data_IF_787762728757
#
_entry.id   IF_787762728757
#
_cell.length_a   1.000
_cell.length_b   1.000
_cell.length_c   1.000
_cell.angle_alpha   90.00
_cell.angle_beta   90.00
_cell.angle_gamma   90.00
#
_symmetry.space_group_name_H-M   'P 1'
#
loop_
_entity.id
_entity.type
_entity.pdbx_description
1 polymer ?
2 water ?
#
# COMPACT_ATOMS: atom_id res chain seq x y z
N UNK A 10 -0.71 30.76 15.66
CA UNK A 10 -1.12 30.67 14.23
C UNK A 10 0.12 30.66 13.36
N UNK A 11 0.77 29.50 13.33
CA UNK A 11 2.00 29.28 12.59
C UNK A 11 1.77 29.07 11.09
N UNK A 12 2.76 29.44 10.26
CA UNK A 12 2.64 29.25 8.81
C UNK A 12 2.35 27.80 8.46
N UNK A 13 1.69 27.58 7.35
CA UNK A 13 1.37 26.26 6.90
C UNK A 13 2.64 25.44 6.71
N UNK A 14 3.69 26.04 6.11
CA UNK A 14 4.95 25.31 5.90
C UNK A 14 5.58 24.84 7.21
N UNK A 15 5.50 25.66 8.27
CA UNK A 15 6.07 25.28 9.57
C UNK A 15 5.28 24.08 10.14
N UNK A 16 3.97 24.09 9.97
CA UNK A 16 3.14 22.98 10.48
C UNK A 16 3.39 21.71 9.70
N UNK A 17 3.63 21.82 8.39
CA UNK A 17 3.97 20.64 7.61
C UNK A 17 5.34 20.07 8.03
N UNK A 18 6.29 20.94 8.39
CA UNK A 18 7.61 20.47 8.84
C UNK A 18 7.44 19.72 10.14
N UNK A 19 6.59 20.24 11.01
CA UNK A 19 6.31 19.64 12.28
C UNK A 19 5.71 18.25 12.04
N UNK A 20 4.74 18.15 11.14
CA UNK A 20 4.14 16.89 10.80
C UNK A 20 5.19 15.89 10.25
N UNK A 21 6.07 16.37 9.40
CA UNK A 21 7.13 15.52 8.88
C UNK A 21 7.99 14.93 9.99
N UNK A 22 8.36 15.76 10.96
CA UNK A 22 9.14 15.30 12.08
C UNK A 22 8.42 14.20 12.84
N UNK A 23 7.10 14.36 13.02
CA UNK A 23 6.28 13.41 13.79
C UNK A 23 6.23 12.10 13.04
N UNK A 24 6.02 12.18 11.73
CA UNK A 24 6.02 10.99 10.86
C UNK A 24 7.39 10.28 10.80
N UNK A 25 8.48 11.04 10.78
CA UNK A 25 9.81 10.44 10.73
C UNK A 25 10.10 9.66 12.00
N UNK A 26 9.46 10.02 13.10
CA UNK A 26 9.68 9.37 14.38
C UNK A 26 8.77 8.18 14.59
N UNK A 27 7.81 7.99 13.70
CA UNK A 27 6.83 6.93 13.84
C UNK A 27 6.86 6.01 12.59
N UNK A 28 7.82 5.04 12.51
CA UNK A 28 7.89 4.16 11.31
C UNK A 28 6.70 3.24 10.94
N UNK A 29 5.79 2.94 11.86
CA UNK A 29 4.59 2.08 11.54
C UNK A 29 3.44 2.92 11.01
N UNK A 30 3.74 4.15 10.60
CA UNK A 30 2.73 5.08 10.06
C UNK A 30 3.09 5.62 8.70
N UNK A 31 2.08 5.73 7.86
CA UNK A 31 2.21 6.43 6.57
C UNK A 31 1.06 7.40 6.37
N UNK A 32 1.36 8.55 5.77
CA UNK A 32 0.34 9.50 5.39
C UNK A 32 -0.24 9.11 4.03
N UNK A 33 -1.54 8.92 3.93
CA UNK A 33 -2.16 8.56 2.67
C UNK A 33 -2.71 9.78 1.94
N UNK A 34 -3.12 10.80 2.69
CA UNK A 34 -3.64 12.01 2.11
C UNK A 34 -3.63 13.12 3.15
N UNK A 35 -3.68 14.35 2.66
CA UNK A 35 -3.75 15.52 3.50
C UNK A 35 -4.57 16.59 2.83
N UNK A 36 -5.39 17.29 3.61
CA UNK A 36 -6.14 18.43 3.09
C UNK A 36 -6.16 19.58 4.08
N UNK A 37 -6.18 20.78 3.54
CA UNK A 37 -6.18 22.02 4.32
C UNK A 37 -6.99 23.06 3.56
N UNK A 38 -7.62 23.94 4.29
CA UNK A 38 -8.31 25.08 3.66
C UNK A 38 -8.07 26.31 4.50
N UNK A 39 -8.04 27.47 3.85
CA UNK A 39 -7.72 28.71 4.51
C UNK A 39 -8.75 29.15 5.56
N UNK A 40 -10.02 28.86 5.30
CA UNK A 40 -11.09 29.24 6.25
C UNK A 40 -11.05 28.47 7.55
N UNK A 41 -10.84 27.15 7.46
CA UNK A 41 -10.74 26.31 8.67
C UNK A 41 -9.32 26.28 9.26
N UNK A 42 -8.35 26.29 8.36
CA UNK A 42 -6.94 26.31 8.73
C UNK A 42 -6.55 25.14 9.64
N UNK A 43 -7.06 23.98 9.32
CA UNK A 43 -6.77 22.72 10.01
C UNK A 43 -6.13 21.78 9.02
N UNK A 44 -5.42 20.77 9.54
CA UNK A 44 -4.83 19.75 8.69
C UNK A 44 -5.63 18.45 8.84
N UNK A 45 -6.29 18.02 7.76
CA UNK A 45 -7.05 16.76 7.80
C UNK A 45 -6.21 15.67 7.19
N UNK A 46 -5.91 14.64 7.95
CA UNK A 46 -4.99 13.60 7.50
C UNK A 46 -5.67 12.25 7.38
N UNK A 47 -5.34 11.53 6.30
CA UNK A 47 -5.73 10.13 6.19
C UNK A 47 -4.43 9.37 6.45
N UNK A 48 -4.40 8.50 7.44
CA UNK A 48 -3.20 7.78 7.80
C UNK A 48 -3.40 6.28 7.79
N UNK A 49 -2.32 5.57 7.58
CA UNK A 49 -2.30 4.11 7.60
C UNK A 49 -1.32 3.74 8.71
N UNK A 50 -1.73 2.82 9.58
CA UNK A 50 -0.90 2.43 10.71
C UNK A 50 -0.84 0.94 10.77
N UNK A 51 0.33 0.41 11.10
CA UNK A 51 0.51 -1.05 11.14
C UNK A 51 -0.24 -1.66 12.32
N UNK A 52 -0.48 -0.86 13.35
CA UNK A 52 -1.16 -1.37 14.54
C UNK A 52 -1.77 -0.24 15.34
N UNK A 53 -2.58 -0.59 16.32
CA UNK A 53 -3.22 0.39 17.22
C UNK A 53 -2.14 1.11 18.03
N UNK A 54 -1.09 0.39 18.40
CA UNK A 54 0.05 0.97 19.10
C UNK A 54 0.71 2.08 18.29
N UNK A 55 0.93 1.84 17.00
CA UNK A 55 1.55 2.83 16.13
C UNK A 55 0.66 4.06 15.92
N UNK A 56 -0.65 3.85 15.77
CA UNK A 56 -1.58 4.97 15.67
C UNK A 56 -1.58 5.85 16.95
N UNK A 57 -1.61 5.21 18.11
CA UNK A 57 -1.60 5.94 19.37
C UNK A 57 -0.28 6.70 19.53
N UNK A 58 0.83 6.11 19.07
CA UNK A 58 2.13 6.76 19.15
C UNK A 58 2.13 8.02 18.32
N UNK A 59 1.53 7.97 17.12
CA UNK A 59 1.40 9.13 16.27
C UNK A 59 0.55 10.22 16.92
N UNK A 60 -0.60 9.82 17.47
CA UNK A 60 -1.50 10.72 18.15
C UNK A 60 -0.83 11.43 19.34
N UNK A 61 -0.13 10.66 20.17
CA UNK A 61 0.59 11.23 21.30
C UNK A 61 1.74 12.12 20.90
N UNK A 62 2.50 11.71 19.89
CA UNK A 62 3.65 12.44 19.44
C UNK A 62 3.25 13.79 18.80
N UNK A 63 2.02 13.89 18.29
CA UNK A 63 1.55 15.12 17.68
C UNK A 63 1.21 16.20 18.72
N UNK A 64 1.12 15.82 20.00
CA UNK A 64 0.85 16.71 21.09
C UNK A 64 2.16 16.97 21.84
N UNK A 65 2.31 18.15 22.44
CA UNK A 65 1.37 19.28 22.56
C UNK A 65 1.37 20.29 21.41
N UNK A 66 2.13 20.03 20.34
CA UNK A 66 2.19 20.94 19.19
C UNK A 66 0.80 21.12 18.58
N UNK A 67 0.05 20.04 18.46
CA UNK A 67 -1.28 20.06 17.87
C UNK A 67 -2.33 19.47 18.83
N UNK A 68 -3.59 19.86 18.63
CA UNK A 68 -4.72 19.17 19.25
C UNK A 68 -5.14 18.16 18.15
N UNK A 69 -5.34 16.91 18.56
CA UNK A 69 -5.71 15.85 17.64
C UNK A 69 -7.18 15.45 17.82
N UNK A 70 -7.95 15.48 16.75
CA UNK A 70 -9.33 15.03 16.78
C UNK A 70 -9.46 13.82 15.88
N UNK A 71 -9.60 12.60 16.47
CA UNK A 71 -9.73 11.46 15.57
C UNK A 71 -11.07 11.43 14.88
N UNK A 72 -11.08 10.97 13.64
CA UNK A 72 -12.26 10.78 12.88
C UNK A 72 -12.57 9.30 12.85
N UNK A 73 -13.22 8.88 11.78
CA UNK A 73 -13.56 7.47 11.58
C UNK A 73 -12.29 6.66 11.33
N UNK A 75 -10.85 2.44 10.22
CA UNK A 75 -11.16 1.10 9.71
C UNK A 75 -10.07 0.19 10.18
N UNK A 76 -10.41 -0.77 11.02
CA UNK A 76 -9.43 -1.69 11.56
C UNK A 76 -9.57 -3.05 10.93
N UNK A 77 -8.47 -3.52 10.35
CA UNK A 77 -8.45 -4.84 9.75
C UNK A 77 -7.22 -5.56 10.26
N UNK A 78 -7.12 -6.89 10.01
CA UNK A 78 -5.92 -7.62 10.46
C UNK A 78 -4.57 -7.14 9.91
N UNK A 79 -4.57 -6.42 8.79
CA UNK A 79 -3.30 -5.89 8.22
C UNK A 79 -2.98 -4.44 8.62
N UNK A 80 -3.87 -3.81 9.37
CA UNK A 80 -3.57 -2.45 9.81
C UNK A 80 -4.82 -1.63 10.04
N UNK A 81 -4.61 -0.35 10.29
CA UNK A 81 -5.68 0.55 10.55
C UNK A 81 -5.54 1.69 9.53
N UNK A 82 -6.68 2.11 9.00
CA UNK A 82 -6.72 3.28 8.14
C UNK A 82 -7.72 4.22 8.76
N UNK A 83 -7.38 5.48 8.85
CA UNK A 83 -8.32 6.38 9.44
C UNK A 83 -7.97 7.83 9.28
N UNK A 84 -8.89 8.66 9.73
CA UNK A 84 -8.75 10.07 9.57
C UNK A 84 -8.48 10.72 10.90
N UNK A 85 -7.64 11.74 10.87
CA UNK A 85 -7.31 12.55 12.03
C UNK A 85 -7.29 14.03 11.60
N UNK A 86 -7.74 14.91 12.47
CA UNK A 86 -7.68 16.35 12.19
C UNK A 86 -6.71 16.96 13.20
N UNK A 87 -5.74 17.72 12.71
CA UNK A 87 -4.78 18.41 13.56
C UNK A 87 -5.00 19.90 13.54
N UNK A 88 -5.18 20.50 14.72
CA UNK A 88 -5.34 21.96 14.77
C UNK A 88 -4.30 22.47 15.75
N UNK A 89 -3.90 23.71 15.60
CA UNK A 89 -2.89 24.26 16.51
C UNK A 89 -3.44 24.32 17.90
N UNK A 90 -2.59 24.02 18.88
CA UNK A 90 -2.95 23.98 20.29
C UNK A 90 -2.65 25.30 20.98
N UNK B 10 5.66 -12.79 13.37
CA UNK B 10 5.49 -13.87 12.37
C UNK B 10 4.00 -14.07 12.10
N UNK B 11 3.40 -13.14 11.36
CA UNK B 11 1.99 -13.25 11.03
C UNK B 11 1.78 -14.47 10.13
N UNK B 12 0.61 -15.09 10.22
CA UNK B 12 0.30 -16.25 9.40
C UNK B 12 0.42 -15.93 7.92
N UNK B 13 0.75 -16.93 7.12
CA UNK B 13 0.86 -16.73 5.68
C UNK B 13 -0.46 -16.19 5.12
N UNK B 14 -1.59 -16.75 5.58
CA UNK B 14 -2.88 -16.28 5.07
C UNK B 14 -3.12 -14.80 5.32
N UNK B 15 -2.69 -14.29 6.47
CA UNK B 15 -2.86 -12.87 6.79
C UNK B 15 -2.02 -12.00 5.86
N UNK B 16 -0.82 -12.45 5.53
CA UNK B 16 0.02 -11.66 4.62
C UNK B 16 -0.52 -11.70 3.19
N UNK B 17 -1.15 -12.82 2.79
CA UNK B 17 -1.78 -12.86 1.48
C UNK B 17 -2.98 -11.92 1.45
N UNK B 18 -3.75 -11.84 2.54
CA UNK B 18 -4.91 -10.94 2.58
C UNK B 18 -4.43 -9.51 2.46
N UNK B 19 -3.33 -9.19 3.14
CA UNK B 19 -2.76 -7.86 3.10
C UNK B 19 -2.36 -7.50 1.68
N UNK B 20 -1.70 -8.43 0.99
CA UNK B 20 -1.30 -8.22 -0.38
C UNK B 20 -2.51 -8.04 -1.30
N UNK B 21 -3.55 -8.87 -1.12
CA UNK B 21 -4.76 -8.73 -1.90
C UNK B 21 -5.33 -7.31 -1.76
N UNK B 22 -5.36 -6.79 -0.54
CA UNK B 22 -5.88 -5.43 -0.30
C UNK B 22 -5.06 -4.38 -1.03
N UNK B 23 -3.73 -4.56 -1.06
CA UNK B 23 -2.87 -3.61 -1.74
C UNK B 23 -3.11 -3.62 -3.23
N UNK B 24 -3.17 -4.83 -3.79
CA UNK B 24 -3.36 -5.02 -5.22
C UNK B 24 -4.71 -4.51 -5.69
N UNK B 25 -5.73 -4.63 -4.83
CA UNK B 25 -7.04 -4.11 -5.19
C UNK B 25 -7.00 -2.60 -5.38
N UNK B 26 -6.05 -1.91 -4.75
CA UNK B 26 -5.91 -0.47 -4.90
C UNK B 26 -4.85 -0.02 -5.88
N UNK B 27 -4.13 -0.98 -6.45
CA UNK B 27 -3.01 -0.69 -7.35
C UNK B 27 -3.19 -1.27 -8.77
N UNK B 28 -3.94 -0.56 -9.64
CA UNK B 28 -4.07 -1.02 -11.03
C UNK B 28 -2.70 -0.96 -11.73
N UNK B 29 -2.54 -1.61 -12.87
CA UNK B 29 -1.27 -1.50 -13.58
C UNK B 29 -0.21 -2.44 -13.06
N UNK B 30 -0.56 -3.25 -12.05
CA UNK B 30 0.35 -4.22 -11.47
C UNK B 30 -0.22 -5.63 -11.65
N UNK B 31 0.58 -6.50 -12.23
CA UNK B 31 0.21 -7.85 -12.49
C UNK B 31 1.18 -8.70 -11.71
N UNK B 32 0.65 -9.57 -10.88
CA UNK B 32 1.47 -10.53 -10.14
C UNK B 32 1.66 -11.74 -11.04
N UNK B 33 2.90 -12.04 -11.39
CA UNK B 33 3.20 -13.20 -12.23
C UNK B 33 3.50 -14.44 -11.38
N UNK B 34 4.09 -14.24 -10.21
CA UNK B 34 4.42 -15.36 -9.34
C UNK B 34 4.63 -14.87 -7.92
N UNK B 35 4.51 -15.81 -7.00
CA UNK B 35 4.71 -15.51 -5.61
C UNK B 35 5.32 -16.71 -4.95
N UNK B 36 6.27 -16.48 -4.04
CA UNK B 36 6.88 -17.56 -3.30
C UNK B 36 7.11 -17.16 -1.88
N UNK B 37 7.02 -18.15 -1.02
CA UNK B 37 7.21 -17.98 0.39
C UNK B 37 7.81 -19.23 0.95
N UNK B 38 8.59 -19.07 2.00
CA UNK B 38 9.06 -20.24 2.74
C UNK B 38 9.03 -19.89 4.22
N UNK B 39 8.75 -20.89 5.05
CA UNK B 39 8.57 -20.67 6.48
C UNK B 39 9.82 -20.11 7.16
N UNK B 40 10.99 -20.55 6.72
CA UNK B 40 12.25 -20.11 7.31
C UNK B 40 12.57 -18.65 7.03
N UNK B 41 12.34 -18.19 5.80
CA UNK B 41 12.68 -16.82 5.41
C UNK B 41 11.65 -15.83 5.90
N UNK B 42 10.42 -16.30 6.02
CA UNK B 42 9.34 -15.50 6.56
C UNK B 42 9.17 -14.20 5.76
N UNK B 43 9.26 -14.33 4.44
CA UNK B 43 9.07 -13.17 3.51
C UNK B 43 8.30 -13.56 2.27
N UNK B 44 7.70 -12.57 1.61
CA UNK B 44 6.97 -12.86 0.36
C UNK B 44 7.82 -12.37 -0.80
N UNK B 45 8.16 -13.25 -1.74
CA UNK B 45 8.90 -12.85 -2.93
C UNK B 45 7.93 -12.78 -4.10
N UNK B 46 7.80 -11.60 -4.72
CA UNK B 46 6.86 -11.43 -5.80
C UNK B 46 7.58 -11.18 -7.11
N UNK B 47 7.11 -11.82 -8.18
CA UNK B 47 7.57 -11.56 -9.52
C UNK B 47 6.41 -10.71 -10.11
N UNK B 48 6.70 -9.44 -10.43
CA UNK B 48 5.63 -8.56 -10.90
C UNK B 48 5.90 -7.95 -12.26
N UNK B 49 4.82 -7.50 -12.90
CA UNK B 49 4.89 -6.71 -14.12
C UNK B 49 4.09 -5.43 -13.85
N UNK B 50 4.71 -4.28 -14.07
CA UNK B 50 4.04 -3.00 -13.86
C UNK B 50 3.96 -2.32 -15.23
N UNK B 51 2.84 -1.65 -15.49
CA UNK B 51 2.66 -0.98 -16.77
C UNK B 51 3.53 0.27 -16.89
N UNK B 52 3.95 0.82 -15.77
CA UNK B 52 4.79 2.00 -15.78
C UNK B 52 5.51 2.16 -14.46
N UNK B 53 6.46 3.10 -14.43
CA UNK B 53 7.18 3.43 -13.23
C UNK B 53 6.22 3.99 -12.20
N UNK B 54 5.26 4.78 -12.67
CA UNK B 54 4.22 5.37 -11.78
C UNK B 54 3.45 4.28 -11.05
N UNK B 55 3.00 3.26 -11.78
CA UNK B 55 2.29 2.14 -11.16
C UNK B 55 3.15 1.39 -10.14
N UNK B 56 4.43 1.14 -10.46
CA UNK B 56 5.32 0.46 -9.55
C UNK B 56 5.53 1.26 -8.25
N UNK B 57 5.68 2.58 -8.37
CA UNK B 57 5.87 3.42 -7.17
C UNK B 57 4.60 3.47 -6.33
N UNK B 58 3.45 3.49 -6.98
CA UNK B 58 2.17 3.45 -6.27
C UNK B 58 2.02 2.16 -5.46
N UNK B 59 2.42 1.03 -6.05
CA UNK B 59 2.38 -0.26 -5.35
C UNK B 59 3.31 -0.22 -4.13
N UNK B 60 4.53 0.25 -4.38
CA UNK B 60 5.58 0.32 -3.39
C UNK B 60 5.13 1.17 -2.19
N UNK B 61 4.54 2.31 -2.47
CA UNK B 61 4.02 3.17 -1.39
C UNK B 61 2.82 2.59 -0.65
N UNK B 62 1.87 2.01 -1.39
CA UNK B 62 0.68 1.41 -0.80
C UNK B 62 1.00 0.18 0.06
N UNK B 63 2.08 -0.53 -0.25
CA UNK B 63 2.51 -1.70 0.50
C UNK B 63 3.11 -1.35 1.90
N UNK B 64 3.39 -0.08 2.14
CA UNK B 64 3.88 0.38 3.41
C UNK B 64 2.71 1.06 4.12
N UNK B 65 2.67 0.99 5.47
CA UNK B 65 3.62 0.44 6.39
C UNK B 65 3.44 -1.06 6.74
N UNK B 66 2.51 -1.76 6.09
CA UNK B 66 2.28 -3.18 6.38
C UNK B 66 3.53 -3.99 6.11
N UNK B 67 4.22 -3.66 5.03
CA UNK B 67 5.43 -4.36 4.65
C UNK B 67 6.60 -3.40 4.44
N UNK B 68 7.80 -3.96 4.55
CA UNK B 68 8.99 -3.24 4.15
C UNK B 68 9.24 -3.80 2.74
N UNK B 69 9.40 -2.91 1.77
CA UNK B 69 9.54 -3.30 0.38
C UNK B 69 11.00 -3.26 -0.06
N UNK B 70 11.52 -4.39 -0.55
CA UNK B 70 12.90 -4.41 -1.05
C UNK B 70 12.92 -4.81 -2.54
N UNK B 71 13.08 -3.81 -3.42
CA UNK B 71 13.16 -4.19 -4.85
C UNK B 71 14.43 -4.96 -5.18
N UNK B 72 14.30 -5.91 -6.10
CA UNK B 72 15.46 -6.61 -6.59
C UNK B 72 15.87 -5.80 -7.82
N UNK B 73 16.52 -6.47 -8.77
CA UNK B 73 16.91 -5.86 -10.02
C UNK B 73 15.69 -5.75 -10.93
N UNK B 75 13.68 -4.62 -14.31
CA UNK B 75 14.04 -4.56 -15.74
C UNK B 75 13.05 -3.65 -16.43
N UNK B 76 13.53 -2.55 -16.99
CA UNK B 76 12.65 -1.65 -17.70
C UNK B 76 12.63 -2.07 -19.16
N UNK B 77 11.44 -2.29 -19.71
CA UNK B 77 11.28 -2.69 -21.11
C UNK B 77 10.26 -1.76 -21.76
N UNK B 78 10.17 -1.79 -23.11
CA UNK B 78 9.23 -0.89 -23.79
C UNK B 78 7.75 -1.05 -23.43
N UNK B 79 7.36 -2.22 -22.90
CA UNK B 79 5.96 -2.46 -22.53
C UNK B 79 5.70 -2.38 -21.02
N UNK B 80 6.75 -2.15 -20.23
CA UNK B 80 6.54 -2.15 -18.80
C UNK B 80 7.81 -2.45 -18.04
N UNK B 81 7.65 -2.67 -16.75
CA UNK B 81 8.75 -2.93 -15.88
C UNK B 81 8.47 -4.32 -15.29
N UNK B 82 9.52 -5.13 -15.23
CA UNK B 82 9.41 -6.48 -14.71
C UNK B 82 10.50 -6.68 -13.68
N UNK B 83 10.20 -7.45 -12.65
CA UNK B 83 11.22 -7.73 -11.65
C UNK B 83 10.66 -8.40 -10.43
N UNK B 84 11.54 -8.57 -9.46
CA UNK B 84 11.22 -9.20 -8.21
C UNK B 84 11.23 -8.19 -7.10
N UNK B 85 10.23 -8.27 -6.24
CA UNK B 85 10.12 -7.44 -5.04
C UNK B 85 10.00 -8.40 -3.89
N UNK B 86 10.64 -8.08 -2.78
CA UNK B 86 10.49 -8.86 -1.57
C UNK B 86 9.71 -8.01 -0.55
N UNK B 87 8.69 -8.60 0.06
CA UNK B 87 7.92 -7.91 1.08
C UNK B 87 8.20 -8.61 2.39
N UNK B 88 8.76 -7.85 3.33
CA UNK B 88 9.14 -8.37 4.65
C UNK B 88 8.19 -7.74 5.64
N UNK B 89 8.00 -8.41 6.76
CA UNK B 89 7.11 -7.90 7.79
C UNK B 89 7.67 -6.63 8.44
N UNK B 90 6.80 -5.68 8.75
CA UNK B 90 7.20 -4.42 9.43
C UNK B 90 6.53 -4.29 10.79
N UNK C 12 -10.21 -12.37 -11.88
CA UNK C 12 -9.28 -11.35 -11.39
C UNK C 12 -8.23 -11.92 -10.44
N UNK C 13 -7.06 -11.28 -10.41
CA UNK C 13 -5.99 -11.75 -9.54
C UNK C 13 -6.44 -11.72 -8.08
N UNK C 14 -7.15 -10.66 -7.68
CA UNK C 14 -7.62 -10.56 -6.30
C UNK C 14 -8.53 -11.73 -5.90
N UNK C 15 -9.38 -12.19 -6.83
CA UNK C 15 -10.30 -13.32 -6.54
C UNK C 15 -9.50 -14.61 -6.36
N UNK C 16 -8.46 -14.76 -7.15
CA UNK C 16 -7.61 -15.93 -7.03
C UNK C 16 -6.82 -15.94 -5.75
N UNK C 17 -6.38 -14.78 -5.31
CA UNK C 17 -5.70 -14.68 -4.07
C UNK C 17 -6.63 -15.02 -2.91
N UNK C 18 -7.89 -14.57 -2.98
CA UNK C 18 -8.85 -14.89 -1.93
C UNK C 18 -9.05 -16.40 -1.86
N UNK C 19 -9.12 -17.03 -3.04
CA UNK C 19 -9.31 -18.48 -3.13
C UNK C 19 -8.16 -19.21 -2.41
N UNK C 20 -6.93 -18.75 -2.65
CA UNK C 20 -5.77 -19.30 -1.93
C UNK C 20 -5.87 -19.16 -0.43
N UNK C 21 -6.22 -17.97 0.00
CA UNK C 21 -6.38 -17.71 1.43
C UNK C 21 -7.36 -18.69 2.06
N UNK C 22 -8.45 -18.97 1.36
CA UNK C 22 -9.44 -19.90 1.89
C UNK C 22 -8.87 -21.30 2.09
N UNK C 23 -8.04 -21.77 1.18
CA UNK C 23 -7.48 -23.12 1.36
C UNK C 23 -6.20 -23.23 2.22
N UNK C 24 -5.46 -22.14 2.42
CA UNK C 24 -4.22 -22.15 3.20
C UNK C 24 -4.25 -21.82 4.67
N UNK C 25 -5.41 -21.58 5.25
CA UNK C 25 -5.44 -21.31 6.68
C UNK C 25 -4.72 -22.41 7.50
N UNK C 26 -4.26 -22.05 8.69
CA UNK C 26 -3.54 -23.00 9.56
C UNK C 26 -4.55 -24.02 10.10
N UNK C 27 -4.25 -25.30 9.95
CA UNK C 27 -5.13 -26.38 10.35
C UNK C 27 -4.33 -27.34 11.20
N UNK C 28 -4.96 -27.94 12.23
CA UNK C 28 -4.25 -28.90 13.01
C UNK C 28 -3.76 -30.05 12.16
N UNK C 29 -2.60 -30.46 12.56
CA UNK C 29 -1.96 -31.58 11.97
C UNK C 29 -1.22 -31.29 10.69
N UNK C 30 -1.31 -30.06 10.17
CA UNK C 30 -0.67 -29.67 8.92
C UNK C 30 0.28 -28.48 9.09
N UNK C 31 1.43 -28.53 8.44
CA UNK C 31 2.32 -27.37 8.36
C UNK C 31 2.69 -27.16 6.93
N UNK C 32 2.65 -25.89 6.53
CA UNK C 32 3.07 -25.50 5.20
C UNK C 32 4.50 -25.05 5.34
N UNK C 33 5.38 -25.72 4.62
CA UNK C 33 6.79 -25.38 4.66
C UNK C 33 7.23 -24.37 3.58
N UNK C 34 6.57 -24.41 2.43
CA UNK C 34 6.91 -23.53 1.33
C UNK C 34 5.78 -23.52 0.34
N UNK C 35 5.77 -22.46 -0.43
CA UNK C 35 4.80 -22.27 -1.47
C UNK C 35 5.40 -21.55 -2.65
N UNK C 36 5.05 -21.96 -3.85
CA UNK C 36 5.47 -21.30 -5.06
C UNK C 36 4.24 -21.30 -6.01
N UNK C 37 3.74 -20.08 -6.26
CA UNK C 37 2.57 -19.86 -7.08
C UNK C 37 2.95 -19.22 -8.39
N UNK C 38 2.76 -19.96 -9.46
CA UNK C 38 2.90 -19.43 -10.81
C UNK C 38 1.50 -18.98 -11.15
N UNK C 39 1.15 -17.73 -10.80
CA UNK C 39 -0.19 -17.22 -11.06
C UNK C 39 -0.52 -17.15 -12.52
N UNK C 40 0.48 -16.81 -13.34
CA UNK C 40 0.27 -16.73 -14.79
C UNK C 40 -0.13 -18.06 -15.42
N UNK C 41 0.47 -19.14 -14.91
CA UNK C 41 0.27 -20.50 -15.42
C UNK C 41 -0.72 -21.34 -14.61
N UNK C 42 -1.27 -20.78 -13.54
CA UNK C 42 -2.25 -21.47 -12.71
C UNK C 42 -1.70 -22.77 -12.13
N UNK C 43 -0.54 -22.68 -11.49
CA UNK C 43 0.09 -23.84 -10.85
C UNK C 43 0.60 -23.42 -9.48
N UNK C 44 0.14 -24.08 -8.43
CA UNK C 44 0.57 -23.79 -7.05
C UNK C 44 1.25 -25.02 -6.49
N UNK C 45 2.52 -24.90 -6.12
CA UNK C 45 3.28 -26.00 -5.52
C UNK C 45 3.43 -25.70 -4.01
N UNK C 46 2.93 -26.62 -3.20
CA UNK C 46 3.00 -26.51 -1.76
C UNK C 46 3.82 -27.62 -1.15
N UNK C 47 4.81 -27.26 -0.34
CA UNK C 47 5.61 -28.26 0.39
C UNK C 47 4.93 -28.34 1.73
N UNK C 48 4.49 -29.53 2.09
CA UNK C 48 3.66 -29.70 3.25
C UNK C 48 4.07 -30.84 4.15
N UNK C 49 3.76 -30.73 5.44
CA UNK C 49 4.03 -31.77 6.42
C UNK C 49 2.74 -32.04 7.15
N UNK C 50 2.38 -33.32 7.28
CA UNK C 50 1.17 -33.70 7.97
C UNK C 50 1.48 -34.71 9.06
N UNK C 51 0.72 -34.67 10.16
CA UNK C 51 0.93 -35.62 11.25
C UNK C 51 0.46 -37.01 10.88
N UNK C 52 -0.45 -37.10 9.92
CA UNK C 52 -0.97 -38.39 9.53
C UNK C 52 -1.57 -38.31 8.16
N UNK C 53 -1.89 -39.49 7.60
CA UNK C 53 -2.57 -39.59 6.31
C UNK C 53 -3.97 -38.96 6.43
N UNK C 54 -4.61 -39.16 7.57
CA UNK C 54 -5.92 -38.58 7.84
C UNK C 54 -5.91 -37.04 7.75
N UNK C 55 -4.91 -36.42 8.36
CA UNK C 55 -4.81 -34.96 8.35
C UNK C 55 -4.56 -34.45 6.92
N UNK C 56 -3.70 -35.16 6.19
CA UNK C 56 -3.39 -34.81 4.80
C UNK C 56 -4.63 -34.89 3.93
N UNK C 57 -5.42 -35.96 4.10
CA UNK C 57 -6.65 -36.16 3.33
C UNK C 57 -7.67 -35.03 3.63
N UNK C 58 -7.73 -34.59 4.87
CA UNK C 58 -8.60 -33.48 5.23
C UNK C 58 -8.21 -32.16 4.52
N UNK C 59 -6.91 -31.91 4.46
CA UNK C 59 -6.40 -30.71 3.78
C UNK C 59 -6.72 -30.79 2.29
N UNK C 60 -6.47 -31.94 1.69
CA UNK C 60 -6.73 -32.24 0.27
C UNK C 60 -8.21 -32.09 -0.09
N UNK C 61 -9.10 -32.58 0.77
CA UNK C 61 -10.55 -32.48 0.52
C UNK C 61 -11.06 -31.05 0.65
N UNK C 62 -10.52 -30.31 1.63
CA UNK C 62 -10.91 -28.92 1.81
C UNK C 62 -10.57 -28.03 0.60
N UNK C 63 -9.51 -28.38 -0.12
CA UNK C 63 -9.06 -27.60 -1.29
C UNK C 63 -9.96 -27.77 -2.52
N UNK C 64 -10.84 -28.75 -2.49
CA UNK C 64 -11.76 -29.02 -3.60
C UNK C 64 -13.14 -28.56 -3.21
N UNK C 65 -13.98 -28.20 -4.20
CA UNK C 65 -13.79 -28.22 -5.65
C UNK C 65 -13.14 -26.99 -6.27
N UNK C 66 -12.70 -26.05 -5.46
CA UNK C 66 -12.06 -24.86 -6.02
C UNK C 66 -10.78 -25.22 -6.79
N UNK C 67 -9.98 -26.13 -6.24
CA UNK C 67 -8.73 -26.56 -6.85
C UNK C 67 -8.73 -28.05 -7.12
N UNK C 68 -7.92 -28.43 -8.09
CA UNK C 68 -7.67 -29.82 -8.31
C UNK C 68 -6.32 -30.05 -7.62
N UNK C 69 -6.25 -31.12 -6.84
CA UNK C 69 -5.06 -31.44 -6.08
C UNK C 69 -4.35 -32.68 -6.63
N UNK C 70 -3.07 -32.54 -6.94
CA UNK C 70 -2.28 -33.67 -7.41
C UNK C 70 -1.10 -33.90 -6.43
N UNK C 71 -1.16 -34.98 -5.65
CA UNK C 71 -0.04 -35.22 -4.74
C UNK C 71 1.21 -35.62 -5.53
N UNK C 72 2.37 -35.14 -5.11
CA UNK C 72 3.63 -35.50 -5.78
C UNK C 72 4.18 -36.72 -5.07
N UNK C 73 5.50 -36.84 -5.00
CA UNK C 73 6.14 -37.95 -4.31
C UNK C 73 6.05 -37.70 -2.81
N UNK C 75 6.37 -38.69 1.14
CA UNK C 75 7.30 -39.49 1.92
C UNK C 75 6.58 -39.79 3.21
N UNK C 76 6.30 -41.07 3.44
CA UNK C 76 5.59 -41.48 4.64
C UNK C 76 6.54 -42.12 5.66
N UNK C 77 6.60 -41.54 6.85
CA UNK C 77 7.45 -42.05 7.91
C UNK C 77 6.66 -42.12 9.22
N UNK C 80 4.99 -39.09 10.51
CA UNK C 80 4.35 -38.08 9.68
C UNK C 80 4.59 -38.27 8.19
N UNK C 81 3.98 -37.39 7.41
CA UNK C 81 4.10 -37.41 5.98
C UNK C 81 4.66 -36.06 5.52
N UNK C 82 5.61 -36.10 4.59
CA UNK C 82 6.21 -34.89 4.02
C UNK C 82 6.12 -35.02 2.50
N UNK C 83 5.87 -33.92 1.81
CA UNK C 83 5.86 -33.98 0.35
C UNK C 83 5.38 -32.71 -0.29
N UNK C 84 5.24 -32.79 -1.60
CA UNK C 84 4.81 -31.67 -2.38
C UNK C 84 3.45 -31.97 -2.99
N UNK C 85 2.57 -30.98 -2.90
CA UNK C 85 1.24 -31.09 -3.53
C UNK C 85 1.25 -30.04 -4.59
N UNK C 86 0.59 -30.33 -5.72
CA UNK C 86 0.43 -29.36 -6.77
C UNK C 86 -1.07 -29.08 -6.93
N UNK C 87 -1.43 -27.81 -6.86
CA UNK C 87 -2.82 -27.40 -6.99
C UNK C 87 -3.03 -26.53 -8.22
N UNK C 88 -4.17 -26.72 -8.89
CA UNK C 88 -4.51 -25.87 -10.01
C UNK C 88 -5.94 -25.45 -9.79
N UNK C 89 -6.25 -24.19 -10.05
CA UNK C 89 -7.63 -23.69 -9.91
C UNK C 89 -8.51 -24.23 -11.05
N UNK C 90 -9.67 -24.76 -10.68
CA UNK C 90 -10.63 -25.24 -11.66
C UNK C 90 -11.25 -24.05 -12.39
N UNK C 91 -11.68 -24.28 -13.63
CA UNK C 91 -12.40 -23.24 -14.38
C UNK C 91 -13.57 -22.80 -13.55
N UNK C 92 -13.95 -21.53 -13.68
CA UNK C 92 -15.08 -20.98 -12.92
C UNK C 92 -16.38 -21.50 -13.50
N UNK D 12 9.40 14.77 -0.69
CA UNK D 12 8.49 14.88 0.45
C UNK D 12 7.39 15.91 0.24
N UNK D 13 6.24 15.69 0.87
CA UNK D 13 5.13 16.62 0.73
C UNK D 13 5.54 18.02 1.22
N UNK D 14 6.26 18.09 2.33
CA UNK D 14 6.69 19.39 2.86
C UNK D 14 7.57 20.16 1.88
N UNK D 15 8.45 19.47 1.14
CA UNK D 15 9.32 20.12 0.15
C UNK D 15 8.47 20.67 -1.00
N UNK D 16 7.46 19.93 -1.42
CA UNK D 16 6.60 20.38 -2.48
C UNK D 16 5.78 21.57 -2.05
N UNK D 17 5.34 21.59 -0.79
CA UNK D 17 4.59 22.76 -0.35
C UNK D 17 5.48 23.96 -0.34
N UNK D 18 6.73 23.78 0.10
CA UNK D 18 7.68 24.87 0.17
C UNK D 18 7.87 25.46 -1.23
N UNK D 19 7.99 24.56 -2.21
CA UNK D 19 8.13 24.95 -3.60
C UNK D 19 6.93 25.78 -4.05
N UNK D 20 5.74 25.30 -3.73
CA UNK D 20 4.50 25.99 -4.03
C UNK D 20 4.47 27.37 -3.35
N UNK D 21 4.89 27.44 -2.10
CA UNK D 21 4.93 28.73 -1.38
C UNK D 21 5.82 29.72 -2.13
N UNK D 22 6.98 29.28 -2.57
CA UNK D 22 7.88 30.14 -3.32
C UNK D 22 7.25 30.67 -4.59
N UNK D 23 6.50 29.80 -5.29
CA UNK D 23 5.81 30.17 -6.53
C UNK D 23 4.74 31.24 -6.21
N UNK D 24 3.96 30.99 -5.17
CA UNK D 24 2.89 31.90 -4.75
C UNK D 24 3.42 33.26 -4.27
N UNK D 25 4.55 33.27 -3.57
CA UNK D 25 5.10 34.51 -3.06
C UNK D 25 5.58 35.39 -4.22
N UNK D 26 5.89 34.77 -5.35
CA UNK D 26 6.35 35.51 -6.51
C UNK D 26 5.22 35.95 -7.42
N UNK D 27 4.01 35.48 -7.15
CA UNK D 27 2.85 35.77 -7.98
C UNK D 27 1.76 36.54 -7.21
N UNK D 28 1.93 37.87 -7.07
CA UNK D 28 0.84 38.62 -6.49
C UNK D 28 -0.31 38.41 -7.48
N UNK D 29 -1.53 38.54 -7.01
CA UNK D 29 -2.69 38.28 -7.84
C UNK D 29 -3.23 36.87 -7.74
N UNK D 30 -2.53 36.00 -7.01
CA UNK D 30 -2.98 34.63 -6.77
C UNK D 30 -3.14 34.37 -5.28
N UNK D 31 -4.26 33.78 -4.90
CA UNK D 31 -4.47 33.36 -3.51
C UNK D 31 -4.88 31.90 -3.48
N UNK D 32 -4.28 31.16 -2.57
CA UNK D 32 -4.62 29.75 -2.35
C UNK D 32 -5.75 29.65 -1.34
N UNK D 33 -6.86 29.04 -1.73
CA UNK D 33 -8.00 28.88 -0.83
C UNK D 33 -7.97 27.51 -0.11
N UNK D 34 -7.46 26.49 -0.77
CA UNK D 34 -7.43 25.14 -0.19
C UNK D 34 -6.45 24.28 -0.96
N UNK D 35 -6.01 23.20 -0.31
CA UNK D 35 -5.09 22.26 -0.96
C UNK D 35 -5.35 20.84 -0.46
N UNK D 36 -5.20 19.87 -1.36
CA UNK D 36 -5.31 18.45 -0.98
C UNK D 36 -4.29 17.64 -1.74
N UNK D 37 -3.76 16.63 -1.07
CA UNK D 37 -2.78 15.74 -1.63
C UNK D 37 -3.16 14.34 -1.28
N UNK D 38 -2.85 13.42 -2.19
CA UNK D 38 -3.03 12.01 -1.88
C UNK D 38 -1.85 11.24 -2.41
N UNK D 39 -1.48 10.19 -1.70
CA UNK D 39 -0.34 9.35 -2.07
C UNK D 39 -0.53 8.63 -3.38
N UNK D 40 -1.74 8.15 -3.64
CA UNK D 40 -2.02 7.34 -4.83
C UNK D 40 -1.78 8.10 -6.15
N UNK D 41 -2.23 9.34 -6.21
CA UNK D 41 -1.97 10.17 -7.39
C UNK D 41 -0.61 10.82 -7.22
N UNK D 42 -0.19 10.95 -5.97
CA UNK D 42 1.01 11.70 -5.60
C UNK D 42 0.83 13.09 -6.23
N UNK D 43 -0.37 13.64 -6.04
CA UNK D 43 -0.85 14.83 -6.71
C UNK D 43 -1.29 15.94 -5.74
N UNK D 44 -1.14 17.22 -6.12
CA UNK D 44 -1.64 18.38 -5.31
C UNK D 44 -2.82 19.03 -6.03
N UNK D 45 -3.98 19.02 -5.41
CA UNK D 45 -5.16 19.69 -5.93
C UNK D 45 -5.32 21.04 -5.20
N UNK D 46 -5.30 22.13 -5.96
CA UNK D 46 -5.37 23.46 -5.37
C UNK D 46 -6.65 24.18 -5.76
N UNK D 47 -7.29 24.83 -4.78
CA UNK D 47 -8.41 25.73 -5.08
C UNK D 47 -7.76 27.09 -5.01
N UNK D 48 -7.82 27.83 -6.12
CA UNK D 48 -7.20 29.14 -6.17
C UNK D 48 -8.13 30.25 -6.60
N UNK D 49 -7.70 31.48 -6.31
CA UNK D 49 -8.35 32.68 -6.80
C UNK D 49 -7.26 33.51 -7.49
N UNK D 50 -7.54 33.94 -8.73
CA UNK D 50 -6.61 34.78 -9.49
C UNK D 50 -7.34 36.06 -9.85
N UNK D 51 -6.63 37.18 -9.79
CA UNK D 51 -7.24 38.48 -10.12
C UNK D 51 -7.44 38.67 -11.61
N UNK D 52 -6.64 37.98 -12.42
CA UNK D 52 -6.67 38.13 -13.88
C UNK D 52 -6.26 36.84 -14.54
N UNK D 53 -6.60 36.71 -15.83
CA UNK D 53 -6.14 35.59 -16.62
C UNK D 53 -4.62 35.66 -16.70
N UNK D 54 -4.10 36.89 -16.75
CA UNK D 54 -2.67 37.15 -16.79
C UNK D 54 -1.98 36.56 -15.55
N UNK D 55 -2.56 36.80 -14.38
CA UNK D 55 -2.00 36.29 -13.12
C UNK D 55 -2.04 34.75 -13.09
N UNK D 56 -3.14 34.18 -13.58
CA UNK D 56 -3.26 32.72 -13.63
C UNK D 56 -2.21 32.11 -14.56
N UNK D 57 -1.99 32.70 -15.73
CA UNK D 57 -0.99 32.17 -16.66
C UNK D 57 0.43 32.30 -16.09
N UNK D 58 0.70 33.40 -15.37
CA UNK D 58 2.01 33.57 -14.71
C UNK D 58 2.26 32.48 -13.68
N UNK D 59 1.22 32.14 -12.91
CA UNK D 59 1.34 31.08 -11.92
C UNK D 59 1.63 29.76 -12.60
N UNK D 60 0.83 29.47 -13.64
CA UNK D 60 0.92 28.24 -14.39
C UNK D 60 2.31 28.04 -14.97
N UNK D 61 2.86 29.09 -15.56
CA UNK D 61 4.21 29.03 -16.13
C UNK D 61 5.31 28.90 -15.08
N UNK D 62 5.17 29.64 -13.99
CA UNK D 62 6.16 29.61 -12.92
C UNK D 62 6.20 28.26 -12.18
N UNK D 63 5.08 27.54 -12.18
CA UNK D 63 5.00 26.24 -11.51
C UNK D 63 5.75 25.15 -12.28
N UNK D 64 6.13 25.43 -13.52
CA UNK D 64 6.88 24.50 -14.36
C UNK D 64 8.32 24.96 -14.43
N UNK D 65 9.27 24.02 -14.58
CA UNK D 65 9.13 22.57 -14.73
C UNK D 65 9.04 21.75 -13.43
N UNK D 66 8.97 22.40 -12.28
CA UNK D 66 8.89 21.69 -11.00
C UNK D 66 7.65 20.79 -10.95
N UNK D 67 6.54 21.31 -11.43
CA UNK D 67 5.27 20.57 -11.50
C UNK D 67 4.69 20.54 -12.91
N UNK D 68 3.82 19.56 -13.14
CA UNK D 68 3.03 19.54 -14.35
C UNK D 68 1.71 20.12 -13.90
N UNK D 69 1.16 21.08 -14.63
CA UNK D 69 -0.07 21.75 -14.26
C UNK D 69 -1.27 21.36 -15.13
N UNK D 70 -2.35 20.91 -14.49
CA UNK D 70 -3.59 20.56 -15.20
C UNK D 70 -4.73 21.42 -14.71
N UNK D 71 -5.22 22.35 -15.53
CA UNK D 71 -6.36 23.16 -15.05
C UNK D 71 -7.69 22.40 -15.07
N UNK D 72 -8.57 22.73 -14.13
CA UNK D 72 -9.89 22.12 -14.02
C UNK D 72 -10.84 22.61 -15.10
N UNK D 82 -11.67 31.98 -10.35
CA UNK D 82 -11.70 30.97 -9.31
C UNK D 82 -11.78 29.59 -9.92
N UNK D 83 -11.06 28.64 -9.32
CA UNK D 83 -11.10 27.29 -9.84
C UNK D 83 -10.10 26.37 -9.19
N UNK D 84 -10.07 25.15 -9.73
CA UNK D 84 -9.19 24.11 -9.24
C UNK D 84 -8.08 23.81 -10.24
N UNK D 85 -6.86 23.68 -9.74
CA UNK D 85 -5.69 23.29 -10.54
C UNK D 85 -5.11 22.06 -9.89
N UNK D 86 -4.58 21.15 -10.71
CA UNK D 86 -3.93 19.94 -10.22
C UNK D 86 -2.43 20.02 -10.58
N UNK D 87 -1.56 19.85 -9.59
CA UNK D 87 -0.11 19.87 -9.81
C UNK D 87 0.44 18.47 -9.56
N UNK D 88 1.19 17.91 -10.50
CA UNK D 88 1.83 16.61 -10.29
C UNK D 88 3.30 16.70 -10.61
#
# INVERSE_FOLDING_TARGET
SNALTRQAQHAPLVDRLSALQNILSETPGIRLRALSWDAAGNRLQLDIAAVSSRALEQFTQRAQPRFRVRPGDXITKPDGIEGQLTLEENDG
SNALTRQAQHAPLVDRLSALQNILSETPGIRLRALSWDAAGNRLQLDIAAVSSRALEQFTQRAQPRFRVRPGDXITKPDGIEGQLTLEENDG
SNALTRQAQHAPLVDRLSALQNILSETPGIRLRALSWDAAGNRLQLDIAAVSSRALEQFTQRAQPRFRVRPGDXITKPDGIEGQLTLEENDG
SNALTRQAQHAPLVDRLSALQNILSETPGIRLRALSWDAAGNRLQLDIAAVSSRALEQFTQRAQPRFRVRPGDXITKPDGIEGQLTLEENDG
#
